data_IF_839879457177
#
_entry.id   IF_839879457177
#
_cell.length_a   1.000
_cell.length_b   1.000
_cell.length_c   1.000
_cell.angle_alpha   90.00
_cell.angle_beta   90.00
_cell.angle_gamma   90.00
#
_symmetry.space_group_name_H-M   'P 1'
#
loop_
_entity.id
_entity.type
_entity.pdbx_description
1 polymer ?
#
# COMPACT_ATOMS: atom_id res chain seq x y z
N UNK A 1 -13.31 69.00 19.10
CA UNK A 1 -12.32 68.55 18.61
C UNK A 1 -12.66 66.71 18.30
N UNK A 2 -11.96 66.33 17.15
CA UNK A 2 -11.76 64.58 16.87
C UNK A 2 -13.14 63.86 16.21
N UNK A 3 -12.59 63.29 15.34
CA UNK A 3 -13.30 62.69 14.07
C UNK A 3 -13.14 61.01 14.52
N UNK A 4 -14.10 60.31 13.92
CA UNK A 4 -13.58 58.81 13.07
C UNK A 4 -13.97 57.68 14.09
N UNK A 5 -14.53 56.74 13.44
CA UNK A 5 -14.92 56.37 12.43
C UNK A 5 -15.99 54.90 12.04
N UNK A 6 -16.77 54.70 11.21
CA UNK A 6 -17.47 53.44 11.26
C UNK A 6 -16.72 52.57 10.65
N UNK A 7 -16.75 51.62 11.02
CA UNK A 7 -15.88 50.48 10.93
C UNK A 7 -17.30 49.45 10.39
N UNK A 8 -17.20 49.53 8.75
CA UNK A 8 -17.80 48.35 8.05
C UNK A 8 -16.96 46.96 8.31
N UNK A 9 -17.84 45.86 8.72
CA UNK A 9 -17.73 45.01 8.32
C UNK A 9 -17.96 43.98 7.36
N UNK A 10 -16.82 44.07 6.59
CA UNK A 10 -17.08 43.40 5.06
C UNK A 10 -16.94 42.02 5.41
N UNK A 11 -17.79 41.50 4.08
CA UNK A 11 -18.31 40.09 4.13
C UNK A 11 -17.20 39.45 4.09
N UNK A 12 -16.73 38.58 5.04
CA UNK A 12 -15.53 37.89 4.67
C UNK A 12 -15.98 36.61 3.83
N UNK A 13 -15.71 36.42 2.67
CA UNK A 13 -16.43 35.80 1.40
C UNK A 13 -16.34 34.55 1.83
N UNK A 14 -17.49 33.79 1.95
CA UNK A 14 -17.41 32.43 2.62
C UNK A 14 -16.71 31.33 1.62
N UNK A 15 -15.93 30.21 2.42
CA UNK A 15 -14.96 29.64 1.26
C UNK A 15 -16.40 29.07 0.58
N UNK A 16 -15.95 29.15 -0.47
CA UNK A 16 -16.83 28.59 -1.73
C UNK A 16 -16.56 26.99 -1.56
N UNK A 17 -17.33 26.52 -1.02
CA UNK A 17 -17.44 24.70 -0.73
C UNK A 17 -18.20 24.35 -2.49
N UNK A 18 -17.34 23.92 -3.08
CA UNK A 18 -18.17 23.71 -4.54
C UNK A 18 -17.99 22.34 -4.05
N UNK A 19 -19.66 21.94 -4.38
CA UNK A 19 -20.19 20.74 -3.63
C UNK A 19 -19.99 19.49 -4.75
N UNK A 20 -18.70 19.42 -4.86
CA UNK A 20 -18.36 17.93 -5.19
C UNK A 20 -17.68 17.08 -4.46
N UNK A 21 -17.86 17.34 -3.19
CA UNK A 21 -17.00 16.12 -2.17
C UNK A 21 -16.85 14.65 -2.47
N UNK A 22 -16.18 14.41 -3.10
CA UNK A 22 -15.68 12.72 -3.39
C UNK A 22 -15.99 12.35 -1.67
N UNK A 23 -16.99 11.19 -1.62
CA UNK A 23 -16.34 10.75 -0.15
C UNK A 23 -15.22 10.32 -0.55
N UNK A 24 -13.96 10.55 0.74
CA UNK A 24 -12.56 9.65 0.85
C UNK A 24 -12.93 8.50 1.99
N UNK A 25 -11.80 7.81 1.33
CA UNK A 25 -11.91 6.21 1.52
C UNK A 25 -10.72 5.51 2.40
N UNK A 26 -10.93 5.12 3.66
CA UNK A 26 -10.24 4.95 4.22
C UNK A 26 -9.31 3.30 3.31
N UNK A 27 -7.83 4.24 3.48
CA UNK A 27 -7.02 2.62 2.32
C UNK A 27 -5.80 3.19 3.05
N UNK A 28 -4.58 1.85 2.51
CA UNK A 28 -3.55 2.02 3.02
C UNK A 28 -2.47 1.55 2.01
N UNK A 29 -2.32 2.98 1.04
CA UNK A 29 -1.63 3.21 0.13
C UNK A 29 -0.04 3.24 0.61
N UNK A 30 1.11 2.31 0.38
CA UNK A 30 2.22 2.80 0.67
C UNK A 30 2.74 3.43 -0.63
N UNK A 31 4.17 4.25 -0.70
CA UNK A 31 4.42 5.32 -1.69
C UNK A 31 5.96 5.48 -1.18
N UNK A 32 6.07 6.70 -1.92
CA UNK A 32 7.42 7.76 -1.63
C UNK A 32 7.19 8.84 -2.23
N UNK A 33 7.14 9.98 -1.77
CA UNK A 33 6.81 11.84 -2.24
C UNK A 33 8.28 12.66 -2.12
N UNK A 34 8.09 13.28 -3.22
CA UNK A 34 9.50 14.49 -3.33
C UNK A 34 8.41 15.04 -2.93
N UNK A 35 9.39 16.45 -2.16
CA UNK A 35 9.41 17.88 -1.97
C UNK A 35 9.61 18.33 -2.82
N UNK A 36 9.59 19.79 -3.07
CA UNK A 36 10.24 20.79 -3.67
C UNK A 36 11.75 20.96 -3.98
N UNK A 37 12.41 21.24 -2.43
CA UNK A 37 13.83 20.95 -2.68
C UNK A 37 14.48 19.61 -2.94
N UNK A 38 13.63 18.70 -3.40
CA UNK A 38 13.56 16.68 -4.31
C UNK A 38 14.37 16.66 -3.02
N UNK A 39 13.96 16.02 -2.42
CA UNK A 39 14.57 15.30 -1.25
C UNK A 39 13.27 13.79 -0.99
N UNK A 40 13.67 13.01 -1.22
CA UNK A 40 12.50 11.79 -1.60
C UNK A 40 12.30 11.14 0.11
N UNK A 41 11.10 10.75 0.04
CA UNK A 41 10.89 10.60 1.51
C UNK A 41 9.75 8.70 1.48
N UNK A 42 9.41 7.97 2.20
CA UNK A 42 8.51 7.31 1.94
C UNK A 42 7.54 7.81 2.61
N UNK A 43 6.13 7.61 2.33
CA UNK A 43 5.03 7.75 2.66
C UNK A 43 4.01 6.99 2.73
N UNK A 44 2.95 6.86 3.41
CA UNK A 44 1.14 5.93 3.61
C UNK A 44 0.62 6.98 3.63
N UNK A 45 -0.47 6.55 2.82
CA UNK A 45 -1.73 7.27 2.42
C UNK A 45 -2.61 6.46 3.57
N UNK A 46 -3.59 6.88 4.41
CA UNK A 46 -4.04 6.58 5.29
C UNK A 46 -5.86 6.41 4.91
N UNK A 47 -6.22 7.59 4.23
CA UNK A 47 -7.79 7.93 3.41
C UNK A 47 -7.19 9.01 2.57
N UNK A 48 -8.31 8.59 1.57
CA UNK A 48 -8.05 9.30 -0.01
C UNK A 48 -9.16 9.50 -0.64
N UNK A 49 -9.09 10.58 -1.17
CA UNK A 49 -10.42 10.87 -1.91
C UNK A 49 -9.97 10.93 -4.16
N UNK A 50 -10.66 11.10 -4.98
CA UNK A 50 -10.55 11.90 -5.78
C UNK A 50 -9.51 13.49 -6.10
N UNK A 51 -9.69 14.31 -5.28
CA UNK A 51 -9.65 15.37 -4.61
C UNK A 51 -8.60 15.62 -3.57
N UNK A 52 -8.55 14.66 -2.60
CA UNK A 52 -7.40 15.06 -1.66
C UNK A 52 -6.70 13.68 -0.64
N UNK A 53 -5.88 13.46 0.01
CA UNK A 53 -5.11 12.70 0.54
C UNK A 53 -4.51 12.74 2.17
N UNK A 54 -4.79 11.93 2.97
CA UNK A 54 -4.04 12.38 4.06
C UNK A 54 -3.07 11.44 4.40
N UNK A 55 -1.65 11.95 4.49
CA UNK A 55 -0.39 11.14 4.19
C UNK A 55 0.02 10.94 5.69
N UNK A 56 0.53 10.17 5.84
CA UNK A 56 1.69 9.32 7.04
C UNK A 56 3.05 9.51 6.43
N UNK A 57 4.05 10.80 6.76
CA UNK A 57 5.44 10.95 6.04
C UNK A 57 6.34 11.20 7.67
N UNK A 58 7.16 10.86 7.24
CA UNK A 58 8.74 11.58 8.46
C UNK A 58 8.87 12.69 8.32
N UNK A 59 8.67 13.18 7.32
CA UNK A 59 8.70 15.16 6.94
C UNK A 59 7.85 15.56 6.15
N UNK A 60 7.16 16.47 7.13
CA UNK A 60 5.98 16.69 6.73
C UNK A 60 5.74 18.25 5.56
N UNK A 61 7.18 18.76 4.93
CA UNK A 61 7.04 19.76 4.29
C UNK A 61 6.24 20.67 4.92
N UNK A 62 5.87 22.26 3.99
CA UNK A 62 5.22 23.50 4.33
C UNK A 62 3.86 23.28 3.57
N UNK A 63 2.94 24.04 4.35
CA UNK A 63 1.56 24.48 3.64
C UNK A 63 1.47 25.25 2.12
N UNK A 64 1.14 24.93 1.44
CA UNK A 64 1.25 25.49 -0.07
C UNK A 64 2.57 25.01 -0.70
N UNK A 65 3.34 23.94 -0.39
CA UNK A 65 4.57 23.28 -0.92
C UNK A 65 3.72 22.07 -1.86
N UNK A 66 4.07 22.27 -3.33
CA UNK A 66 4.19 21.46 -4.30
C UNK A 66 5.23 19.74 -4.19
N UNK A 67 4.11 18.91 -3.91
CA UNK A 67 4.70 17.91 -4.02
C UNK A 67 4.35 16.61 -5.17
N UNK A 68 5.28 15.87 -5.37
CA UNK A 68 5.02 14.62 -6.07
C UNK A 68 5.04 12.78 -5.45
N UNK A 69 4.31 12.75 -5.21
CA UNK A 69 4.32 11.43 -5.00
C UNK A 69 3.67 10.03 -5.82
N UNK A 70 4.59 9.29 -5.89
CA UNK A 70 4.52 7.72 -6.47
C UNK A 70 4.02 6.52 -5.53
N UNK A 71 2.60 6.52 -5.78
CA UNK A 71 1.72 5.80 -4.80
C UNK A 71 1.69 4.36 -5.57
N UNK A 72 1.73 2.92 -4.85
CA UNK A 72 1.23 1.93 -5.21
C UNK A 72 -0.19 1.73 -5.62
N UNK A 73 -0.43 1.33 -6.76
CA UNK A 73 -1.69 1.22 -7.50
C UNK A 73 -2.11 2.33 -8.20
N UNK A 74 -1.81 3.57 -7.59
CA UNK A 74 -2.69 4.98 -7.90
C UNK A 74 -1.58 5.59 -9.36
N UNK A 75 -0.08 5.20 -8.73
CA UNK A 75 1.09 5.61 -9.58
C UNK A 75 1.39 6.96 -9.50
N UNK A 76 2.06 7.97 -10.07
CA UNK A 76 2.50 9.17 -9.90
C UNK A 76 0.79 10.11 -9.98
N UNK A 77 0.87 10.93 -8.57
CA UNK A 77 0.08 12.02 -8.24
C UNK A 77 0.62 13.11 -7.62
N UNK A 78 0.59 14.09 -8.57
CA UNK A 78 1.36 15.67 -8.42
C UNK A 78 0.03 16.48 -7.24
N UNK A 79 0.16 17.30 -6.14
CA UNK A 79 -0.54 17.37 -5.32
C UNK A 79 0.20 18.99 -4.31
N UNK A 80 -0.53 19.74 -3.69
CA UNK A 80 -0.28 20.45 -2.63
C UNK A 80 -0.28 20.37 -1.11
N UNK A 81 0.56 20.81 -0.54
CA UNK A 81 0.09 20.32 0.78
C UNK A 81 -1.10 21.82 1.25
N UNK A 82 -1.97 20.81 1.92
CA UNK A 82 -3.40 22.12 2.49
C UNK A 82 -2.88 22.33 3.97
N UNK A 83 -2.70 20.97 4.95
CA UNK A 83 -2.73 20.93 6.48
C UNK A 83 -0.94 20.26 6.66
N UNK A 84 -0.92 20.18 8.25
CA UNK A 84 -0.08 19.53 8.49
C UNK A 84 -0.65 19.15 9.99
N UNK A 85 -0.59 17.53 9.72
CA UNK A 85 -1.00 16.39 10.88
C UNK A 85 0.06 15.96 12.25
N UNK A 86 -0.34 15.70 12.76
CA UNK A 86 0.80 14.99 13.86
C UNK A 86 1.41 13.75 12.62
N UNK A 87 2.89 13.32 12.56
CA UNK A 87 3.23 12.45 12.03
C UNK A 87 3.08 11.89 10.28
N UNK A 88 2.62 13.73 9.84
CA UNK A 88 2.07 13.72 8.45
C UNK A 88 1.66 15.02 7.72
N UNK A 89 0.64 14.78 6.90
CA UNK A 89 0.02 16.04 6.38
C UNK A 89 -0.86 15.76 5.36
N UNK A 90 -1.91 16.40 5.50
CA UNK A 90 -2.97 16.67 3.93
C UNK A 90 -2.75 17.50 3.18
N UNK A 91 -2.90 16.28 2.04
CA UNK A 91 -2.65 17.15 0.30
C UNK A 91 -3.94 17.13 -0.13
N UNK A 92 -4.10 18.25 -1.03
CA UNK A 92 -4.98 18.02 -2.33
C UNK A 92 -4.67 17.46 -3.03
N UNK A 93 -5.16 16.97 -4.08
CA UNK A 93 -4.85 16.01 -5.27
C UNK A 93 -4.79 16.73 -6.95
N UNK A 94 -3.67 17.27 -7.03
CA UNK A 94 -3.59 18.19 -8.28
C UNK A 94 -3.00 17.31 -9.57
N UNK A 95 -3.98 16.16 -10.04
CA UNK A 95 -4.11 15.41 -11.58
C UNK A 95 -5.48 16.46 -12.63
N UNK A 96 -5.20 15.47 -13.50
CA UNK A 96 -6.23 15.85 -14.79
C UNK A 96 -7.64 15.05 -14.78
N UNK A 97 -8.56 15.89 -15.06
CA UNK A 97 -10.16 14.92 -14.77
C UNK A 97 -9.55 13.58 -15.36
N UNK A 98 -9.27 13.39 -16.48
CA UNK A 98 -8.97 12.21 -16.83
C UNK A 98 -8.64 10.58 -15.43
N UNK A 99 -7.02 11.39 -15.23
CA UNK A 99 -6.42 10.98 -13.73
C UNK A 99 -7.20 10.70 -12.85
N UNK A 100 -8.10 12.05 -12.45
CA UNK A 100 -8.98 11.51 -11.39
C UNK A 100 -10.25 10.81 -11.00
N UNK A 101 -10.84 10.46 -12.36
CA UNK A 101 -11.77 9.79 -12.50
C UNK A 101 -11.02 8.45 -12.66
N UNK A 102 -9.87 8.08 -13.34
CA UNK A 102 -9.45 6.56 -12.40
C UNK A 102 -8.90 6.73 -11.01
N UNK A 103 -8.47 7.07 -10.39
CA UNK A 103 -8.47 7.72 -8.96
C UNK A 103 -9.56 6.99 -8.32
N UNK A 104 -10.80 7.79 -8.73
CA UNK A 104 -12.30 7.38 -8.57
C UNK A 104 -12.84 5.84 -8.55
N UNK A 105 -12.49 4.98 -9.85
CA UNK A 105 -13.04 4.29 -10.06
C UNK A 105 -11.78 3.04 -9.29
N UNK A 106 -10.48 3.49 -8.82
CA UNK A 106 -9.59 2.97 -7.84
C UNK A 106 -9.95 2.95 -6.60
N UNK A 107 -10.54 3.74 -6.19
CA UNK A 107 -11.01 4.25 -4.71
C UNK A 107 -12.24 3.55 -4.85
N UNK A 108 -13.23 3.32 -5.27
CA UNK A 108 -14.68 3.19 -5.30
C UNK A 108 -14.06 0.77 -4.92
N UNK A 109 -12.89 0.70 -5.82
CA UNK A 109 -12.99 -0.52 -5.86
C UNK A 109 -12.20 -1.29 -3.83
N UNK A 110 -11.67 -0.15 -3.64
CA UNK A 110 -10.83 0.19 -2.42
C UNK A 110 -12.03 -0.16 -1.54
N UNK A 111 -12.78 0.54 -1.19
CA UNK A 111 -14.34 1.06 -0.34
C UNK A 111 -14.81 -0.40 -0.45
N UNK A 112 -14.96 -0.90 -1.56
CA UNK A 112 -15.67 -2.13 -2.04
C UNK A 112 -15.09 -3.30 -1.12
N UNK A 113 -13.74 -3.39 -0.96
CA UNK A 113 -13.19 -4.58 -0.61
C UNK A 113 -13.50 -4.72 0.83
N UNK A 114 -13.66 -4.06 1.55
CA UNK A 114 -14.14 -4.24 3.25
C UNK A 114 -15.80 -4.55 2.92
N UNK A 115 -16.73 -4.18 2.58
CA UNK A 115 -17.58 -4.88 2.46
C UNK A 115 -17.64 -6.21 2.12
N UNK A 116 -17.21 -6.62 1.13
CA UNK A 116 -17.05 -8.33 0.08
C UNK A 116 -16.61 -9.28 1.32
N UNK A 117 -15.72 -8.79 2.57
CA UNK A 117 -15.78 -9.89 3.78
C UNK A 117 -14.69 -10.84 3.27
N UNK A 118 -13.69 -10.55 2.13
CA UNK A 118 -12.67 -10.83 1.58
C UNK A 118 -11.46 -10.71 2.93
N UNK A 119 -10.62 -12.03 3.32
CA UNK A 119 -10.10 -12.41 4.40
C UNK A 119 -8.54 -11.60 4.23
N UNK A 120 -8.69 -10.55 5.58
CA UNK A 120 -7.19 -10.09 6.11
C UNK A 120 -6.15 -10.40 5.07
N UNK A 121 -5.69 -9.29 4.66
CA UNK A 121 -4.19 -9.53 4.39
C UNK A 121 -3.25 -9.93 2.88
N UNK A 122 -3.44 -8.93 2.47
CA UNK A 122 -3.01 -8.90 1.26
C UNK A 122 -1.71 -7.89 0.98
N UNK A 123 -1.01 -7.63 1.63
CA UNK A 123 0.61 -6.84 1.82
C UNK A 123 1.23 -6.63 1.02
N UNK A 124 1.33 -7.88 0.12
CA UNK A 124 1.73 -7.94 -1.69
C UNK A 124 1.20 -8.54 -2.46
N UNK A 125 1.06 -8.06 -3.76
CA UNK A 125 0.66 -8.81 -4.61
C UNK A 125 1.25 -10.25 -5.35
N UNK A 126 0.12 -11.01 -5.10
CA UNK A 126 0.32 -12.49 -4.71
C UNK A 126 0.65 -12.69 -6.38
N UNK A 127 1.59 -13.00 -7.11
CA UNK A 127 1.89 -13.43 -8.54
C UNK A 127 1.87 -15.10 -8.55
N UNK A 128 1.38 -15.67 -9.21
CA UNK A 128 1.14 -17.11 -9.34
C UNK A 128 2.94 -17.56 -10.48
N UNK A 129 3.82 -18.07 -10.18
CA UNK A 129 5.02 -17.95 -10.72
C UNK A 129 4.97 -19.18 -11.70
N UNK A 130 5.79 -18.82 -12.66
CA UNK A 130 5.90 -19.92 -13.96
C UNK A 130 6.59 -21.13 -13.38
N UNK A 131 6.76 -21.54 -12.70
CA UNK A 131 7.33 -22.79 -12.02
C UNK A 131 6.31 -23.49 -10.99
N UNK A 132 5.09 -24.16 -10.73
CA UNK A 132 4.76 -24.14 -9.43
C UNK A 132 4.29 -24.90 -9.00
N UNK A 133 5.87 -26.25 -9.57
CA UNK A 133 6.20 -27.57 -8.43
C UNK A 133 7.40 -26.95 -7.89
N UNK A 134 7.36 -27.04 -7.01
CA UNK A 134 8.52 -27.21 -5.97
C UNK A 134 8.67 -27.82 -4.71
N UNK A 135 9.73 -28.24 -3.54
CA UNK A 135 9.54 -28.65 -2.75
C UNK A 135 10.19 -27.62 -1.09
N UNK A 136 9.41 -28.31 0.05
CA UNK A 136 10.01 -27.69 0.49
C UNK A 136 10.67 -28.75 1.71
N UNK A 137 11.89 -28.09 2.56
CA UNK A 137 12.57 -29.02 3.19
C UNK A 137 12.18 -28.50 4.63
N UNK A 138 12.18 -29.26 5.74
CA UNK A 138 12.37 -29.05 7.23
C UNK A 138 13.37 -29.06 7.68
N UNK A 139 13.40 -29.21 8.92
CA UNK A 139 14.93 -28.28 9.82
C UNK A 139 15.43 -29.95 9.82
N UNK A 140 14.80 -30.64 10.18
CA UNK A 140 14.98 -32.46 10.41
C UNK A 140 15.65 -32.99 8.85
N UNK A 141 15.51 -32.48 8.06
CA UNK A 141 16.22 -32.43 6.62
C UNK A 141 15.11 -33.05 5.72
N UNK A 142 14.11 -33.63 6.08
CA UNK A 142 12.88 -34.31 5.32
C UNK A 142 12.12 -33.13 4.08
N UNK A 143 12.17 -33.62 3.21
CA UNK A 143 11.56 -33.11 1.82
C UNK A 143 10.54 -34.01 1.19
N UNK A 144 9.59 -32.89 1.19
CA UNK A 144 8.67 -32.70 1.09
C UNK A 144 7.91 -31.62 -0.55
N UNK A 145 7.49 -32.41 -1.69
CA UNK A 145 7.15 -31.76 -2.72
C UNK A 145 6.05 -30.91 -2.59
N UNK A 146 5.99 -29.67 -3.24
CA UNK A 146 4.63 -28.68 -3.05
C UNK A 146 4.50 -27.82 -4.56
N UNK A 147 2.95 -27.64 -4.42
CA UNK A 147 2.38 -26.71 -5.56
C UNK A 147 2.63 -25.39 -4.83
N UNK A 148 3.05 -24.41 -5.57
CA UNK A 148 3.06 -23.27 -5.14
C UNK A 148 1.66 -22.34 -6.00
N UNK A 149 0.58 -22.05 -4.75
CA UNK A 149 -0.67 -21.34 -5.58
C UNK A 149 -0.21 -20.47 -5.73
N UNK A 150 0.56 -19.14 -5.08
CA UNK A 150 0.67 -18.20 -5.00
C UNK A 150 1.84 -17.60 -4.20
N UNK A 151 2.64 -16.59 -4.49
CA UNK A 151 3.96 -16.19 -4.22
C UNK A 151 3.93 -14.70 -4.31
N UNK A 152 4.80 -14.19 -3.10
CA UNK A 152 4.67 -12.63 -2.90
C UNK A 152 6.40 -12.68 -2.60
N UNK A 153 6.49 -11.37 -2.16
CA UNK A 153 7.81 -10.49 -1.71
C UNK A 153 8.39 -11.66 -0.24
N UNK A 154 6.65 -11.51 0.47
CA UNK A 154 7.31 -11.62 1.69
C UNK A 154 6.97 -13.05 2.14
N UNK A 155 6.35 -14.02 1.45
CA UNK A 155 5.55 -14.87 1.41
C UNK A 155 5.28 -15.86 0.35
N UNK A 156 4.16 -17.19 0.34
CA UNK A 156 4.21 -18.53 -0.41
C UNK A 156 2.84 -18.78 0.38
N UNK A 157 1.63 -19.17 -0.47
CA UNK A 157 0.90 -20.54 -0.02
C UNK A 157 0.94 -21.38 -1.20
N UNK A 158 1.42 -22.18 -0.63
CA UNK A 158 1.70 -23.74 -1.00
C UNK A 158 0.77 -25.13 -0.70
N UNK A 159 0.18 -25.38 -1.84
CA UNK A 159 -0.62 -26.60 -1.88
C UNK A 159 0.95 -28.32 -1.32
N UNK A 160 0.45 -28.81 -0.23
CA UNK A 160 1.17 -29.86 0.30
C UNK A 160 0.60 -31.00 1.05
N UNK A 161 0.83 -31.94 1.12
CA UNK A 161 -0.05 -32.95 1.48
C UNK A 161 0.24 -33.49 3.38
N UNK A 162 1.50 -33.41 3.62
CA UNK A 162 1.91 -33.04 5.24
C UNK A 162 1.16 -31.41 5.46
N UNK A 163 1.31 -31.63 7.17
CA UNK A 163 0.77 -30.12 7.74
C UNK A 163 1.93 -30.32 8.91
N UNK A 164 2.96 -29.29 8.38
CA UNK A 164 4.03 -29.19 9.63
C UNK A 164 3.47 -28.05 10.48
N UNK A 165 3.71 -28.15 11.40
CA UNK A 165 3.13 -27.47 12.54
C UNK A 165 3.08 -25.96 12.22
N UNK A 166 2.34 -25.18 12.71
CA UNK A 166 2.58 -23.65 13.36
C UNK A 166 3.80 -22.90 13.52
N UNK A 167 4.63 -22.40 13.20
CA UNK A 167 5.77 -21.60 13.34
C UNK A 167 6.82 -22.47 12.92
N UNK A 168 6.56 -23.85 12.44
CA UNK A 168 8.07 -24.78 11.69
C UNK A 168 9.00 -23.78 10.80
N UNK A 169 10.06 -23.74 10.72
CA UNK A 169 10.76 -23.15 10.04
C UNK A 169 11.04 -24.27 8.60
N UNK A 170 10.60 -23.79 7.57
CA UNK A 170 10.79 -24.08 6.45
C UNK A 170 11.77 -23.94 5.53
N UNK A 171 12.82 -24.60 4.49
CA UNK A 171 13.22 -23.34 2.89
C UNK A 171 12.16 -24.15 2.26
N UNK A 172 11.64 -23.00 1.91
CA UNK A 172 11.19 -23.10 0.41
C UNK A 172 12.00 -22.66 -1.39
N UNK A 173 12.37 -24.13 -2.11
CA UNK A 173 13.32 -23.68 -2.91
C UNK A 173 14.64 -23.19 -2.39
N UNK A 174 15.53 -22.00 -2.24
CA UNK A 174 16.19 -21.78 -1.85
C UNK A 174 15.80 -20.60 -0.18
N UNK A 175 14.46 -20.07 -0.20
CA UNK A 175 14.35 -19.29 0.62
C UNK A 175 13.82 -19.73 1.98
N UNK A 176 14.58 -19.24 2.77
CA UNK A 176 14.12 -19.70 4.45
C UNK A 176 12.91 -18.78 4.90
N UNK A 177 11.73 -19.71 5.17
CA UNK A 177 10.51 -19.17 5.70
C UNK A 177 10.57 -20.16 6.79
N UNK A 178 8.93 -19.71 7.66
CA UNK A 178 7.97 -20.19 9.00
C UNK A 178 6.73 -20.10 8.32
N UNK A 179 6.05 -21.59 8.25
CA UNK A 179 5.08 -21.56 8.67
C UNK A 179 4.00 -20.65 9.86
N UNK A 180 2.87 -19.90 9.24
CA UNK A 180 2.17 -19.00 9.38
C UNK A 180 0.80 -19.28 9.41
N UNK A 181 0.26 -20.02 8.66
CA UNK A 181 -1.06 -20.20 9.03
C UNK A 181 -1.27 -22.14 8.10
N UNK A 182 -2.27 -22.62 8.34
CA UNK A 182 -3.04 -23.32 7.22
C UNK A 182 -4.05 -22.91 6.93
N UNK A 183 -4.23 -23.63 5.59
CA UNK A 183 -5.82 -23.88 5.09
C UNK A 183 -5.96 -25.42 4.27
N UNK A 184 -7.28 -25.29 3.64
CA UNK A 184 -7.55 -26.61 3.52
C UNK A 184 -6.81 -27.08 2.56
N UNK A 185 -6.33 -26.94 1.70
CA UNK A 185 -4.88 -27.81 0.77
C UNK A 185 -3.93 -27.01 1.05
N UNK A 186 -3.45 -26.64 1.74
CA UNK A 186 -1.75 -26.76 2.42
C UNK A 186 -1.40 -25.79 3.29
N UNK A 187 -0.36 -24.89 3.29
CA UNK A 187 0.25 -23.78 4.45
C UNK A 187 0.65 -22.85 3.99
N UNK A 188 0.21 -21.66 4.42
CA UNK A 188 0.89 -20.58 3.66
C UNK A 188 2.38 -20.27 4.93
N UNK A 189 3.39 -19.76 4.28
CA UNK A 189 4.83 -19.54 4.97
C UNK A 189 5.17 -18.15 4.67
N UNK A 190 6.24 -17.39 5.70
CA UNK A 190 6.77 -16.40 5.72
C UNK A 190 7.82 -16.11 5.44
N UNK A 191 8.56 -15.77 4.75
CA UNK A 191 10.27 -15.52 4.35
C UNK A 191 10.68 -14.77 5.62
N UNK A 192 11.72 -15.66 6.11
CA UNK A 192 12.38 -14.81 7.06
C UNK A 192 13.33 -13.66 6.06
N UNK A 193 13.14 -13.11 5.21
CA UNK A 193 13.64 -11.71 4.84
C UNK A 193 12.87 -11.59 3.67
N UNK A 194 12.03 -10.43 3.65
CA UNK A 194 11.42 -9.79 2.35
C UNK A 194 12.35 -9.72 1.48
N UNK A 195 11.76 -10.35 0.04
CA UNK A 195 12.78 -9.60 -0.83
C UNK A 195 12.11 -8.58 -1.36
N UNK A 196 13.77 -7.82 -2.09
CA UNK A 196 13.51 -6.53 -2.35
C UNK A 196 12.84 -6.21 -4.18
N UNK A 197 12.66 -7.55 -4.77
CA UNK A 197 12.33 -8.13 -6.06
C UNK A 197 11.63 -9.45 -6.42
N UNK A 198 10.20 -9.21 -7.15
CA UNK A 198 9.80 -10.17 -7.67
C UNK A 198 10.88 -11.46 -8.29
N UNK A 199 11.91 -10.74 -9.24
CA UNK A 199 12.58 -11.72 -10.08
C UNK A 199 13.83 -12.58 -9.04
N UNK A 200 14.32 -12.07 -8.40
CA UNK A 200 14.90 -12.66 -7.18
C UNK A 200 14.15 -13.78 -6.40
N UNK A 201 12.81 -13.54 -6.29
CA UNK A 201 11.99 -14.82 -5.87
C UNK A 201 12.09 -16.08 -7.12
N UNK A 202 11.63 -15.40 -7.92
CA UNK A 202 11.81 -16.65 -8.96
C UNK A 202 12.68 -16.94 -9.15
N UNK A 203 14.21 -16.40 -9.22
CA UNK A 203 15.24 -17.34 -9.43
C UNK A 203 15.76 -18.38 -8.28
N UNK A 204 15.15 -17.88 -7.16
CA UNK A 204 15.20 -18.84 -6.03
C UNK A 204 14.69 -20.11 -6.10
N UNK A 205 13.58 -20.10 -6.90
CA UNK A 205 12.54 -21.41 -6.72
C UNK A 205 13.40 -22.06 -7.92
N UNK A 206 14.15 -21.54 -8.82
CA UNK A 206 15.31 -22.84 -9.69
C UNK A 206 16.07 -23.15 -8.56
N UNK A 207 15.38 -25.13 -8.88
CA UNK A 207 16.77 -25.75 -8.10
C UNK A 207 17.76 -26.33 -9.46
N UNK A 208 18.92 -26.09 -9.98
CA UNK A 208 19.93 -27.05 -10.92
C UNK A 208 19.37 -28.28 -10.10
#
# INVERSE_FOLDING_TARGET
MLNATAQKFEPHAAPSFDATRFQSVKVSLLGRYMLEDRREFPCQIIEMSPGDAHVIAPASGKVGEKIIAYLDHVGRVEGTIIDLIDGGFHMEVNVSPRKRDSIAAQLTWFANKDILNLPEDRRHDRQVPDIRHSSIILDDGRKYNCKIIDISLSGAAIEIDVRPQMGTPVTLGRMRARVVRHFDNGIAVEFSSVQEVFSVVQRNLHTN
#
